data_IF_812484697860
#
_entry.id   IF_812484697860
#
_cell.length_a   1.000
_cell.length_b   1.000
_cell.length_c   1.000
_cell.angle_alpha   90.00
_cell.angle_beta   90.00
_cell.angle_gamma   90.00
#
_symmetry.space_group_name_H-M   'P 1'
#
loop_
_entity.id
_entity.type
_entity.pdbx_description
1 polymer ?
#
# COMPACT_ATOMS: atom_id res chain seq x y z
N UNK A 1 0.07 -11.82 26.36
CA UNK A 1 -0.32 -12.75 25.72
C UNK A 1 -0.83 -14.47 26.26
N UNK A 2 -1.58 -15.16 26.99
CA UNK A 2 -1.88 -16.43 27.77
C UNK A 2 -1.49 -17.38 26.41
N UNK A 3 0.09 -18.11 26.59
CA UNK A 3 0.27 -19.17 25.91
C UNK A 3 0.60 -20.18 27.05
N UNK A 4 -0.27 -21.66 26.77
CA UNK A 4 -0.34 -22.76 27.90
C UNK A 4 -0.97 -22.41 29.06
N UNK A 5 -1.71 -21.62 29.25
CA UNK A 5 -2.06 -21.03 30.65
C UNK A 5 -1.04 -19.63 31.23
N UNK A 6 0.46 -19.62 30.62
CA UNK A 6 1.32 -18.66 30.99
C UNK A 6 0.66 -17.55 30.34
N UNK A 7 1.31 -16.11 31.17
CA UNK A 7 0.90 -14.68 30.89
C UNK A 7 2.27 -14.45 30.36
N UNK A 8 2.39 -14.05 28.92
CA UNK A 8 3.82 -13.17 27.98
C UNK A 8 3.51 -12.19 27.59
N UNK A 9 4.72 -11.34 27.70
CA UNK A 9 4.93 -10.32 27.20
C UNK A 9 5.30 -10.06 25.68
N UNK A 10 5.77 -9.17 24.69
CA UNK A 10 6.96 -9.17 23.56
C UNK A 10 7.82 -7.66 24.03
N UNK A 11 8.68 -7.95 23.94
CA UNK A 11 9.72 -6.26 24.28
C UNK A 11 10.42 -6.97 22.68
N UNK A 12 9.68 -5.61 22.04
CA UNK A 12 10.65 -4.97 21.00
C UNK A 12 10.42 -3.52 20.83
N UNK A 13 12.01 -2.79 20.46
CA UNK A 13 12.35 -1.93 19.87
C UNK A 13 12.09 -1.02 21.20
N UNK A 14 12.39 -1.52 22.48
CA UNK A 14 11.90 -0.49 23.67
C UNK A 14 10.54 -0.16 24.12
N UNK A 15 10.02 -1.09 23.35
CA UNK A 15 8.64 -0.97 23.67
C UNK A 15 8.07 -2.76 24.24
N UNK A 16 7.17 -2.64 25.15
CA UNK A 16 6.29 -3.78 25.92
C UNK A 16 4.83 -3.49 25.07
N UNK A 17 4.86 -4.94 24.81
CA UNK A 17 3.29 -5.21 23.54
C UNK A 17 3.01 -6.58 24.19
N UNK A 18 1.34 -6.31 24.88
CA UNK A 18 0.55 -7.13 25.88
C UNK A 18 0.14 -8.63 24.85
N UNK A 19 0.14 -7.95 23.39
CA UNK A 19 -0.27 -9.74 22.06
C UNK A 19 0.20 -9.42 20.95
N UNK A 20 0.25 -10.49 20.32
CA UNK A 20 1.32 -10.16 19.07
C UNK A 20 0.45 -9.37 17.66
N UNK A 21 -0.92 -9.28 18.28
CA UNK A 21 -1.59 -8.43 17.84
C UNK A 21 -1.25 -6.82 17.92
N UNK A 22 -1.63 -6.35 18.84
CA UNK A 22 -0.64 -5.25 18.67
C UNK A 22 0.65 -4.95 18.51
N UNK A 23 1.78 -5.76 18.40
CA UNK A 23 2.62 -5.71 17.51
C UNK A 23 2.54 -5.41 16.49
N UNK A 24 1.53 -6.30 15.70
CA UNK A 24 1.23 -5.83 14.15
C UNK A 24 0.45 -4.94 13.65
N UNK A 25 -0.02 -4.02 14.84
CA UNK A 25 -1.32 -3.09 14.53
C UNK A 25 -0.22 -1.63 14.95
N UNK A 26 1.37 -2.01 15.70
CA UNK A 26 1.97 -1.05 15.43
C UNK A 26 2.85 -0.99 14.24
N UNK A 27 3.31 -1.73 13.23
CA UNK A 27 3.89 -1.55 12.05
C UNK A 27 2.68 -1.53 10.92
N UNK A 28 1.43 -2.10 10.74
CA UNK A 28 0.49 -1.69 9.90
C UNK A 28 -0.81 -1.73 9.72
N UNK A 29 -1.10 -1.04 11.43
CA UNK A 29 -2.26 -0.50 11.72
C UNK A 29 -2.39 1.21 11.07
N UNK A 30 -3.96 1.21 11.06
CA UNK A 30 -4.61 2.43 10.12
C UNK A 30 -4.62 2.18 8.74
N UNK A 31 -5.74 2.95 8.24
CA UNK A 31 -6.28 2.93 7.12
C UNK A 31 -5.56 2.66 5.75
N UNK A 32 -4.26 3.39 5.72
CA UNK A 32 -3.76 3.72 4.60
C UNK A 32 -2.11 2.88 4.04
N UNK A 33 -1.58 2.72 5.69
CA UNK A 33 -0.47 1.69 5.14
C UNK A 33 -1.00 0.35 4.45
N UNK A 34 -1.35 -0.11 4.61
CA UNK A 34 -1.91 -1.80 4.58
C UNK A 34 -2.55 -1.42 3.05
N UNK A 35 -3.29 -0.33 2.62
CA UNK A 35 -3.70 0.06 1.13
C UNK A 35 -2.52 0.15 0.44
N UNK A 36 -1.57 0.94 0.87
CA UNK A 36 -0.63 1.37 0.02
C UNK A 36 0.48 0.02 -0.41
N UNK A 37 0.93 -0.67 0.56
CA UNK A 37 1.13 -1.96 0.64
C UNK A 37 0.59 -3.11 -0.41
N UNK A 38 -0.58 -3.35 -0.38
CA UNK A 38 -1.81 -3.69 -1.35
C UNK A 38 -1.55 -3.02 -2.56
N UNK A 39 -1.62 -2.19 -3.02
CA UNK A 39 -1.08 -1.55 -4.29
C UNK A 39 0.09 -1.63 -4.81
N UNK A 40 1.35 -1.63 -4.19
CA UNK A 40 2.64 -2.77 -4.38
C UNK A 40 2.92 -3.58 -4.23
N UNK A 41 2.06 -4.32 -3.88
CA UNK A 41 2.15 -5.79 -4.28
C UNK A 41 2.22 -6.24 -5.50
N UNK A 42 2.01 -5.85 -6.52
CA UNK A 42 2.22 -6.37 -7.74
C UNK A 42 3.16 -5.52 -8.67
N UNK A 43 3.88 -4.55 -8.35
CA UNK A 43 4.67 -3.82 -8.99
C UNK A 43 5.03 -2.80 -8.76
N UNK A 44 6.42 -1.96 -8.85
CA UNK A 44 6.72 -0.87 -8.06
C UNK A 44 6.07 0.10 -8.94
N UNK A 45 5.32 1.04 -8.84
CA UNK A 45 4.70 2.58 -8.93
C UNK A 45 5.75 3.68 -8.40
N UNK A 46 5.22 4.91 -9.48
CA UNK A 46 5.62 6.21 -9.05
C UNK A 46 4.53 7.04 -7.75
N UNK A 47 5.14 7.95 -7.33
CA UNK A 47 3.58 8.40 -6.83
C UNK A 47 2.50 8.96 -6.88
N UNK A 48 2.48 9.06 -8.22
CA UNK A 48 1.20 9.96 -8.61
C UNK A 48 0.61 8.59 -8.91
N UNK A 49 1.09 7.40 -9.67
CA UNK A 49 0.61 6.00 -10.05
C UNK A 49 -0.42 5.61 -8.80
N UNK A 50 0.35 5.51 -7.65
CA UNK A 50 -0.34 5.07 -5.67
C UNK A 50 -1.44 5.94 -5.79
N UNK A 51 -1.09 7.37 -6.08
CA UNK A 51 -2.45 8.33 -5.96
C UNK A 51 -3.30 8.45 -6.72
N UNK A 52 -3.35 7.64 -7.47
CA UNK A 52 -4.24 7.40 -8.67
C UNK A 52 -5.06 6.21 -8.60
N UNK A 53 -4.83 5.41 -8.02
CA UNK A 53 -5.34 3.84 -7.29
C UNK A 53 -5.62 3.75 -5.81
N UNK A 54 -5.65 5.07 -5.43
CA UNK A 54 -5.80 5.10 -4.06
C UNK A 54 -6.61 6.19 -4.08
N UNK A 55 -7.77 6.41 -4.32
CA UNK A 55 -8.80 7.06 -3.71
C UNK A 55 -9.10 7.90 -2.73
N UNK A 56 -9.55 9.19 -2.40
CA UNK A 56 -9.01 9.87 -1.31
C UNK A 56 -8.10 9.77 -0.25
N UNK A 57 -7.11 9.45 -1.01
CA UNK A 57 -5.88 9.30 -0.09
C UNK A 57 -5.44 11.03 -0.52
N UNK A 58 -5.03 11.85 0.57
CA UNK A 58 -3.98 13.27 0.34
C UNK A 58 -3.19 13.10 -0.42
N UNK A 59 -2.19 13.83 -1.04
CA UNK A 59 -0.76 13.51 -1.34
C UNK A 59 -0.15 14.12 0.21
N UNK A 60 -0.42 14.97 0.74
CA UNK A 60 0.26 14.49 2.55
C UNK A 60 0.51 13.21 3.20
N UNK A 61 -0.83 12.72 3.02
CA UNK A 61 -0.92 11.79 3.71
C UNK A 61 -0.22 10.32 2.76
N UNK A 62 -0.48 10.32 1.50
CA UNK A 62 0.55 9.36 0.74
C UNK A 62 1.93 9.65 1.01
N UNK A 63 2.69 10.56 1.07
CA UNK A 63 4.06 11.26 1.27
C UNK A 63 4.42 10.31 2.89
N UNK A 64 3.39 11.18 3.91
CA UNK A 64 4.03 10.29 5.53
C UNK A 64 3.93 9.13 5.10
N UNK A 65 2.72 8.12 4.90
CA UNK A 65 2.90 6.55 4.48
C UNK A 65 4.14 6.25 3.91
N UNK A 66 4.32 6.53 2.83
CA UNK A 66 5.50 6.26 2.35
C UNK A 66 6.85 5.83 3.33
N UNK A 67 7.40 7.41 3.36
CA UNK A 67 8.03 7.57 5.04
C UNK A 67 8.26 6.99 5.86
N UNK A 68 7.06 6.68 6.13
CA UNK A 68 6.98 5.50 7.26
C UNK A 68 7.01 4.30 7.14
N UNK A 69 6.80 3.80 5.67
CA UNK A 69 6.90 2.42 5.49
C UNK A 69 8.52 2.21 5.29
N UNK A 70 8.86 3.30 4.41
CA UNK A 70 10.32 3.32 3.89
C UNK A 70 11.18 3.28 5.30
N UNK A 71 10.77 4.22 6.35
CA UNK A 71 11.80 3.99 7.39
C UNK A 71 11.69 2.83 8.31
N UNK A 72 10.71 2.05 8.31
CA UNK A 72 9.61 0.90 8.81
C UNK A 72 10.88 -0.70 7.78
N UNK A 73 11.35 -0.24 6.83
CA UNK A 73 11.39 -1.13 6.15
C UNK A 73 10.56 -1.75 5.12
N UNK A 74 9.74 -2.33 5.14
CA UNK A 74 8.47 -1.92 4.28
C UNK A 74 8.62 -1.93 2.89
N UNK A 75 8.71 -0.88 2.67
CA UNK A 75 8.78 -0.22 0.92
C UNK A 75 10.45 0.13 0.57
N UNK A 76 11.10 0.37 -0.44
CA UNK A 76 12.27 0.65 -1.39
C UNK A 76 11.73 2.08 -1.88
N UNK A 77 12.65 2.84 -2.29
CA UNK A 77 12.28 4.27 -2.95
C UNK A 77 13.87 4.40 -3.67
N UNK A 78 13.10 4.13 -4.99
CA UNK A 78 14.72 4.00 -5.97
C UNK A 78 14.24 5.30 -6.86
N UNK A 79 15.46 6.69 -6.88
CA UNK A 79 15.51 7.62 -7.76
C UNK A 79 16.22 7.30 -8.99
N UNK A 80 15.75 7.59 -9.98
CA UNK A 80 16.50 6.94 -11.42
C UNK A 80 16.75 8.51 -11.76
N UNK A 81 18.44 8.74 -12.02
CA UNK A 81 18.73 10.10 -12.68
C UNK A 81 18.19 10.11 -14.20
N UNK A 82 17.38 9.93 -14.39
CA UNK A 82 17.12 10.21 -16.55
C UNK A 82 16.37 11.66 -16.46
N UNK A 83 16.05 12.18 -17.56
CA UNK A 83 15.24 13.14 -17.82
C UNK A 83 13.50 12.56 -18.39
N UNK A 84 12.86 13.23 -18.04
CA UNK A 84 12.87 13.72 -16.35
C UNK A 84 13.09 12.49 -15.13
N UNK A 85 13.82 13.45 -14.28
CA UNK A 85 13.72 11.99 -13.16
C UNK A 85 13.11 11.56 -12.18
N UNK A 86 12.97 10.61 -12.42
CA UNK A 86 11.71 9.59 -11.43
C UNK A 86 11.75 8.79 -10.46
N UNK A 87 11.14 9.11 -9.33
CA UNK A 87 11.32 7.89 -8.24
C UNK A 87 10.41 6.65 -8.21
N UNK A 88 10.38 6.06 -8.23
CA UNK A 88 9.40 4.51 -7.88
C UNK A 88 10.11 4.45 -5.74
N UNK A 89 8.46 3.42 -5.75
CA UNK A 89 8.33 2.77 -4.99
C UNK A 89 8.22 1.65 -5.08
N UNK A 90 8.80 0.14 -4.46
CA UNK A 90 8.55 -1.03 -4.30
C UNK A 90 8.30 -1.72 -2.90
N UNK A 91 7.63 -3.13 -3.13
CA UNK A 91 8.12 -3.84 -1.40
C UNK A 91 9.40 -4.12 -2.11
N UNK A 92 10.07 -4.27 -0.15
CA UNK A 92 10.95 -4.83 -0.20
C UNK A 92 10.89 -6.53 -0.15
N UNK A 93 12.02 -7.23 0.48
CA UNK A 93 12.07 -8.46 0.78
C UNK A 93 11.04 -8.98 2.17
N UNK A 94 11.35 -7.94 2.89
CA UNK A 94 10.74 -7.98 4.41
C UNK A 94 9.44 -7.27 4.20
N UNK A 95 8.94 -6.47 3.49
CA UNK A 95 7.58 -5.86 2.74
C UNK A 95 6.81 -7.07 2.04
N UNK A 96 7.37 -7.56 1.70
CA UNK A 96 6.58 -8.73 0.67
C UNK A 96 6.05 -9.82 2.04
N UNK A 97 6.75 -10.05 2.96
CA UNK A 97 6.18 -10.90 4.06
C UNK A 97 4.58 -10.82 4.65
N UNK A 98 4.21 -9.40 4.45
CA UNK A 98 3.42 -9.36 5.20
C UNK A 98 1.86 -9.45 4.04
N UNK A 99 2.25 -9.85 2.83
CA UNK A 99 1.29 -10.25 1.62
C UNK A 99 0.30 -11.38 1.80
N UNK A 100 0.87 -12.30 3.00
CA UNK A 100 -0.36 -13.74 3.25
C UNK A 100 -0.96 -13.10 4.26
N UNK A 101 -0.90 -12.11 5.15
CA UNK A 101 -1.53 -11.15 5.94
C UNK A 101 -2.59 -9.97 5.54
N UNK A 102 -2.45 -9.43 4.17
CA UNK A 102 -3.30 -8.64 3.32
C UNK A 102 -3.96 -8.90 3.03
N UNK A 103 -3.65 -10.26 2.36
CA UNK A 103 -4.81 -11.28 1.74
C UNK A 103 -5.76 -12.01 2.43
N UNK A 104 -5.47 -12.04 3.93
CA UNK A 104 -6.87 -12.16 4.74
C UNK A 104 -7.84 -11.41 5.57
N UNK A 105 -6.80 -9.93 5.80
CA UNK A 105 -7.24 -8.56 5.61
C UNK A 105 -8.75 -8.75 4.57
N UNK A 106 -7.97 -8.45 3.26
CA UNK A 106 -9.03 -8.38 2.24
C UNK A 106 -9.95 -9.58 1.84
N UNK A 107 -9.82 -10.67 2.42
CA UNK A 107 -10.49 -11.81 2.17
C UNK A 107 -11.97 -11.55 3.55
N UNK A 108 -11.36 -11.42 4.20
CA UNK A 108 -12.32 -10.83 5.37
C UNK A 108 -13.29 -9.74 5.47
N UNK A 109 -12.74 -8.44 4.44
CA UNK A 109 -13.10 -7.66 4.03
C UNK A 109 -14.78 -7.55 3.12
N UNK A 110 -13.86 -8.50 1.96
CA UNK A 110 -14.79 -9.19 1.29
C UNK A 110 -16.21 -9.81 1.67
N UNK A 111 -16.13 -11.05 2.33
CA UNK A 111 -16.63 -11.41 3.22
C UNK A 111 -17.70 -10.46 4.49
N UNK A 112 -17.34 -9.38 4.60
CA UNK A 112 -18.33 -8.44 5.37
C UNK A 112 -18.98 -8.00 4.21
N UNK A 113 -18.41 -7.07 2.71
CA UNK A 113 -18.82 -6.55 2.16
C UNK A 113 -20.33 -7.48 1.41
N UNK A 114 -19.82 -8.46 1.49
CA UNK A 114 -21.05 -9.82 0.91
C UNK A 114 -22.29 -10.24 1.67
N UNK A 115 -22.02 -10.09 3.33
CA UNK A 115 -22.95 -10.36 4.45
C UNK A 115 -23.51 -9.44 4.68
N UNK A 116 -23.16 -8.02 4.62
CA UNK A 116 -23.20 -7.06 5.17
C UNK A 116 -23.68 -5.47 4.23
N UNK A 117 -23.58 -5.42 2.91
CA UNK A 117 -23.36 -4.49 2.52
C UNK A 117 -23.99 -5.22 0.77
N UNK A 118 -23.27 -4.11 -0.02
CA UNK A 118 -23.68 -4.32 -1.39
C UNK A 118 -22.20 -4.59 -2.58
N UNK A 119 -21.74 -5.43 -3.42
CA UNK A 119 -20.72 -5.36 -3.56
C UNK A 119 -21.53 -5.26 -5.82
N UNK A 120 -20.90 -3.75 -6.09
CA UNK A 120 -20.90 -3.17 -6.97
C UNK A 120 -19.97 -3.47 -8.38
N UNK A 121 -20.39 -4.15 -9.77
CA UNK A 121 -19.24 -4.09 -10.26
C UNK A 121 -18.83 -2.47 -11.02
N UNK A 122 -18.02 -2.09 -10.81
CA UNK A 122 -17.54 -0.63 -11.80
C UNK A 122 -16.92 -0.79 -12.96
N UNK A 123 -17.81 -0.40 -14.05
CA UNK A 123 -17.06 -0.07 -15.66
C UNK A 123 -15.83 0.48 -15.15
N UNK A 124 -14.84 -0.10 -15.80
CA UNK A 124 -13.22 0.76 -15.81
C UNK A 124 -13.36 1.63 -17.37
N UNK A 125 -13.57 3.13 -16.93
CA UNK A 125 -13.17 3.82 -18.63
C UNK A 125 -12.56 3.50 -19.32
N UNK A 126 -12.63 2.84 -20.83
CA UNK A 126 -11.48 2.66 -21.31
C UNK A 126 -10.87 4.26 -21.99
N UNK A 127 -9.59 3.59 -21.59
CA UNK A 127 -8.57 4.80 -22.40
C UNK A 127 -8.82 5.09 -23.89
N UNK A 128 -9.33 6.53 -24.60
CA UNK A 128 -9.30 6.08 -25.49
C UNK A 128 -7.94 7.17 -25.84
N UNK A 129 -6.98 6.39 -27.00
CA UNK A 129 -6.53 6.66 -27.13
C UNK A 129 -6.34 7.91 -28.26
N UNK A 130 -5.34 8.86 -27.50
CA UNK A 130 -5.16 10.26 -28.18
C UNK A 130 -3.98 9.72 -29.62
N UNK A 131 -4.74 9.97 -30.68
CA UNK A 131 -4.29 10.43 -31.74
C UNK A 131 -3.90 11.91 -31.80
N UNK A 132 -2.30 12.39 -31.63
CA UNK A 132 -1.74 13.39 -31.84
C UNK A 132 -2.02 13.58 -33.91
N UNK A 133 -2.92 14.74 -33.96
CA UNK A 133 -2.81 14.64 -35.20
C UNK A 133 -1.79 15.50 -35.40
N UNK A 134 -0.81 15.40 -36.36
CA UNK A 134 0.17 15.78 -37.40
C UNK A 134 0.06 16.81 -37.95
N UNK A 135 0.33 17.97 -37.38
CA UNK A 135 0.81 19.35 -38.48
C UNK A 135 1.16 19.28 -39.26
N UNK A 136 1.25 19.26 -40.20
CA UNK A 136 1.84 19.88 -41.99
C UNK A 136 2.14 21.06 -41.24
N UNK A 137 3.38 21.65 -41.77
CA UNK A 137 3.40 22.88 -42.14
C UNK A 137 3.37 23.16 -43.68
N UNK A 138 2.56 23.44 -44.47
CA UNK A 138 2.91 23.78 -45.94
C UNK A 138 4.22 24.89 -45.79
N UNK A 139 5.43 24.96 -46.74
CA UNK A 139 5.86 25.70 -47.70
C UNK A 139 5.07 25.58 -48.91
#
# INVERSE_FOLDING_TARGET
>A
MIIDGDEYRIHMNGRVYHCALDVTMEMVGGKWKTIVLWYLRKDKKRFSELRRQIPGITEKMLSLQLRQLEKDGFVSRTIYPEVPPRVEYALTPHGKTLLPLLEEIAKWGRMMGENYGSIEKMERPVKKKTTRKATSIGL
#
